data_IF_359894430423
#
_entry.id   IF_359894430423
#
_cell.length_a   1.000
_cell.length_b   1.000
_cell.length_c   1.000
_cell.angle_alpha   90.00
_cell.angle_beta   90.00
_cell.angle_gamma   90.00
#
_symmetry.space_group_name_H-M   'P 1'
#
loop_
_entity.id
_entity.type
_entity.pdbx_description
1 polymer ?
#
# COMPACT_ATOMS: atom_id res chain seq x y z
N UNK A 1 -1.84 75.04 18.23
CA UNK A 1 -1.36 74.24 17.29
C UNK A 1 -1.26 72.28 17.93
N UNK A 2 -0.52 72.08 19.20
CA UNK A 2 -0.60 70.99 19.41
C UNK A 2 -1.63 70.07 19.62
N UNK A 3 -2.91 70.18 20.10
CA UNK A 3 -3.71 69.04 19.84
C UNK A 3 -4.26 68.05 18.19
N UNK A 4 -3.86 69.00 17.03
CA UNK A 4 -4.31 68.01 15.78
C UNK A 4 -2.90 67.08 15.72
N UNK A 5 -2.09 67.36 16.30
CA UNK A 5 -0.81 66.54 15.86
C UNK A 5 -0.82 65.43 16.64
N UNK A 6 -1.47 65.43 17.67
CA UNK A 6 -1.96 64.22 19.09
C UNK A 6 -2.98 63.36 18.14
N UNK A 7 -3.93 63.61 18.17
CA UNK A 7 -5.57 63.22 17.32
C UNK A 7 -4.91 62.67 15.55
N UNK A 8 -3.92 63.13 15.19
CA UNK A 8 -3.91 62.44 13.74
C UNK A 8 -2.45 61.32 14.33
N UNK A 9 -1.89 61.22 15.31
CA UNK A 9 -0.66 60.06 15.85
C UNK A 9 -1.87 58.95 16.13
N UNK A 10 -3.02 59.21 17.14
CA UNK A 10 -3.60 58.71 18.07
C UNK A 10 -4.85 57.92 16.63
N UNK A 11 -4.97 58.25 15.50
CA UNK A 11 -5.53 58.24 14.83
C UNK A 11 -5.14 56.77 13.84
N UNK A 12 -3.73 57.36 13.20
CA UNK A 12 -2.84 56.20 12.53
C UNK A 12 -2.48 54.75 13.58
N UNK A 13 -2.33 55.50 14.65
CA UNK A 13 -1.74 54.16 15.43
C UNK A 13 -3.27 53.32 15.49
N UNK A 14 -4.32 53.80 15.87
CA UNK A 14 -5.88 52.71 16.01
C UNK A 14 -6.05 52.02 14.25
N UNK A 15 -5.74 52.98 13.37
CA UNK A 15 -5.88 52.79 11.90
C UNK A 15 -4.01 51.21 11.64
N UNK A 16 -3.25 51.77 12.36
CA UNK A 16 -2.27 50.59 12.32
C UNK A 16 -2.46 49.31 12.67
N UNK A 17 -3.34 49.45 14.92
CA UNK A 17 -3.56 48.32 14.94
C UNK A 17 -4.94 47.85 14.63
N UNK A 18 -5.94 48.46 13.61
CA UNK A 18 -6.98 47.56 12.80
C UNK A 18 -6.10 46.96 11.84
N UNK A 19 -5.40 46.94 11.45
CA UNK A 19 -4.75 46.49 9.89
C UNK A 19 -4.03 45.53 10.77
N UNK A 20 -2.83 45.42 11.61
CA UNK A 20 -2.64 44.66 12.29
C UNK A 20 -3.27 43.62 12.90
N UNK A 21 -4.16 44.02 13.35
CA UNK A 21 -5.78 42.43 13.66
C UNK A 21 -5.86 41.77 12.98
N UNK A 22 -6.07 42.43 11.85
CA UNK A 22 -6.96 41.70 10.20
C UNK A 22 -5.78 41.00 9.96
N UNK A 23 -4.83 41.33 9.83
CA UNK A 23 -3.32 40.61 9.20
C UNK A 23 -3.32 39.65 10.35
N UNK A 24 -3.68 39.35 11.80
CA UNK A 24 -3.35 38.19 12.36
C UNK A 24 -4.60 37.66 12.35
N UNK A 25 -5.97 38.01 12.20
CA UNK A 25 -7.00 37.27 12.14
C UNK A 25 -6.90 36.44 10.39
N UNK A 26 -6.73 36.96 9.77
CA UNK A 26 -6.63 36.87 7.95
C UNK A 26 -5.37 35.71 8.24
N UNK A 27 -4.00 35.75 8.67
CA UNK A 27 -3.14 34.45 9.40
C UNK A 27 -3.60 33.59 10.01
N UNK A 28 -4.14 33.81 11.29
CA UNK A 28 -4.88 32.60 11.58
C UNK A 28 -5.87 31.82 11.58
N UNK A 29 -6.85 32.56 10.57
CA UNK A 29 -7.86 31.52 9.46
C UNK A 29 -7.35 31.24 8.55
N UNK A 30 -6.07 31.53 8.06
CA UNK A 30 -5.26 30.51 7.06
C UNK A 30 -4.59 29.40 7.46
N UNK A 31 -3.71 29.18 8.96
CA UNK A 31 -2.85 28.24 9.88
C UNK A 31 -4.42 27.85 10.18
N UNK A 32 -5.94 27.84 10.66
CA UNK A 32 -6.92 27.31 10.42
C UNK A 32 -7.16 26.58 9.77
N UNK A 33 -7.42 26.67 8.50
CA UNK A 33 -7.96 26.46 7.25
C UNK A 33 -7.35 25.15 6.72
N UNK A 34 -5.67 25.42 6.39
CA UNK A 34 -4.89 24.70 5.63
C UNK A 34 -3.67 24.03 6.14
N UNK A 35 -3.55 24.28 7.45
CA UNK A 35 -2.28 23.72 8.43
C UNK A 35 -2.62 23.05 9.41
N UNK A 36 -4.04 23.87 10.44
CA UNK A 36 -3.76 22.40 11.89
C UNK A 36 -4.05 21.69 11.51
N UNK A 37 -2.91 20.69 12.22
CA UNK A 37 -3.75 19.23 12.44
C UNK A 37 -3.98 19.51 13.45
N UNK A 38 -4.63 18.10 13.69
CA UNK A 38 -5.47 17.16 14.84
C UNK A 38 -4.47 16.04 15.10
N UNK A 39 -4.76 15.33 15.88
CA UNK A 39 -3.92 14.45 16.51
C UNK A 39 -5.17 12.81 15.90
N UNK A 40 -5.06 12.53 15.51
CA UNK A 40 -5.13 10.65 15.34
C UNK A 40 -5.80 9.95 16.79
N UNK A 41 -7.37 10.24 15.99
CA UNK A 41 -8.46 9.44 17.57
C UNK A 41 -7.48 8.57 18.28
N UNK A 42 -8.38 7.86 19.80
CA UNK A 42 -7.55 6.92 20.43
C UNK A 42 -8.20 5.19 19.47
N UNK A 43 -7.10 4.85 19.38
CA UNK A 43 -7.37 3.30 18.84
C UNK A 43 -7.99 2.38 19.87
N UNK A 44 -8.65 1.49 19.63
CA UNK A 44 -9.01 0.43 20.97
C UNK A 44 -8.17 -0.75 20.71
N UNK A 45 -7.50 -0.91 19.43
CA UNK A 45 -6.44 -2.13 19.81
C UNK A 45 -4.67 -1.61 18.42
N UNK A 46 -4.05 -2.20 18.80
CA UNK A 46 -2.84 -2.60 17.95
C UNK A 46 -3.48 -2.25 16.19
N UNK A 47 -4.35 -3.85 16.04
CA UNK A 47 -4.92 -4.20 15.18
C UNK A 47 -5.54 -3.24 13.96
N UNK A 48 -6.56 -1.88 15.26
CA UNK A 48 -7.12 -1.28 14.46
C UNK A 48 -6.17 0.09 13.82
N UNK A 49 -5.22 0.32 15.07
CA UNK A 49 -4.10 1.10 15.04
C UNK A 49 -3.57 1.21 13.91
N UNK A 50 -2.71 -0.22 13.25
CA UNK A 50 -2.32 -0.44 12.19
C UNK A 50 -3.28 -0.40 10.93
N UNK A 51 -4.36 -0.69 11.45
CA UNK A 51 -5.72 -0.60 10.26
C UNK A 51 -6.12 0.52 9.11
N UNK A 52 -5.65 1.37 10.48
CA UNK A 52 -6.38 3.08 10.53
C UNK A 52 -5.39 3.96 10.98
N UNK A 53 -4.74 3.79 11.86
CA UNK A 53 -4.04 5.23 11.68
C UNK A 53 -3.24 5.82 10.57
N UNK A 54 -2.73 6.65 10.81
CA UNK A 54 -1.93 7.70 10.08
C UNK A 54 -0.79 7.30 9.78
N UNK A 55 0.34 7.26 8.46
CA UNK A 55 1.26 7.45 8.79
C UNK A 55 1.94 8.46 8.10
N UNK A 56 0.97 9.84 7.90
CA UNK A 56 1.49 10.98 7.73
C UNK A 56 1.43 11.23 6.19
N UNK A 57 0.86 10.73 5.59
CA UNK A 57 0.91 11.23 3.97
C UNK A 57 -0.53 12.05 3.79
N UNK A 58 -1.08 12.55 4.63
CA UNK A 58 -2.28 13.84 4.90
C UNK A 58 -2.00 15.08 3.71
N UNK A 59 -0.86 15.29 4.16
CA UNK A 59 -0.42 16.41 4.07
C UNK A 59 0.25 16.90 2.70
N UNK A 60 1.12 15.90 2.44
CA UNK A 60 1.48 15.74 0.95
C UNK A 60 0.69 14.96 -0.27
N UNK A 61 0.17 13.95 0.07
CA UNK A 61 -0.66 12.98 -1.02
C UNK A 61 -2.08 12.85 -0.26
N UNK A 62 -2.39 13.85 0.46
CA UNK A 62 -4.16 13.21 1.08
C UNK A 62 -5.30 13.97 0.26
N UNK A 63 -6.29 13.02 -0.39
CA UNK A 63 -7.25 13.69 -0.91
C UNK A 63 -7.97 14.16 0.00
N UNK A 64 -8.73 15.66 -0.44
CA UNK A 64 -9.73 15.88 0.61
C UNK A 64 -10.83 14.93 0.79
N UNK A 65 -11.40 14.64 2.08
CA UNK A 65 -12.10 13.10 2.37
C UNK A 65 -13.32 13.08 1.81
N UNK A 66 -14.22 14.92 1.75
CA UNK A 66 -15.72 14.73 0.85
C UNK A 66 -15.40 14.83 -0.73
N UNK A 67 -14.09 15.02 -1.24
CA UNK A 67 -14.01 14.60 -2.96
C UNK A 67 -14.17 13.09 -2.92
N UNK A 68 -12.82 12.55 -2.06
CA UNK A 68 -12.79 10.92 -1.93
C UNK A 68 -14.11 10.19 -1.82
N UNK A 69 -15.09 10.52 -0.70
CA UNK A 69 -16.25 10.25 -0.30
C UNK A 69 -17.31 10.38 -2.01
N UNK A 70 -16.98 11.18 -2.48
CA UNK A 70 -18.34 11.29 -3.57
C UNK A 70 -17.95 10.62 -4.91
N UNK A 71 -16.24 10.15 -5.27
CA UNK A 71 -15.61 9.76 -6.51
C UNK A 71 -16.42 9.12 -6.86
N UNK A 72 -16.46 7.38 -6.17
CA UNK A 72 -17.43 6.28 -6.76
C UNK A 72 -18.65 6.44 -7.20
N UNK A 73 -19.03 7.61 -6.52
CA UNK A 73 -20.86 8.17 -7.03
C UNK A 73 -20.70 8.56 -8.44
N UNK A 74 -19.92 9.48 -8.21
CA UNK A 74 -19.57 10.53 -9.37
C UNK A 74 -19.40 9.70 -10.88
N UNK A 75 -17.89 9.12 -10.29
CA UNK A 75 -17.58 8.45 -11.41
C UNK A 75 -17.45 6.85 -11.78
N UNK A 76 -18.72 5.88 -11.33
CA UNK A 76 -18.60 4.31 -11.38
C UNK A 76 -18.18 3.79 -12.82
N UNK A 77 -18.35 4.22 -13.76
CA UNK A 77 -17.09 3.58 -14.99
C UNK A 77 -16.09 4.06 -15.23
N UNK A 78 -15.52 4.26 -13.85
CA UNK A 78 -13.63 4.25 -13.69
C UNK A 78 -13.84 2.94 -12.91
N UNK A 79 -14.53 2.10 -12.53
CA UNK A 79 -14.24 1.26 -11.01
C UNK A 79 -14.48 0.14 -11.56
N UNK A 80 -13.98 -1.31 -11.26
CA UNK A 80 -14.03 -2.62 -12.18
C UNK A 80 -15.32 -3.09 -11.88
N UNK A 81 -16.33 -2.89 -10.93
CA UNK A 81 -17.39 -3.28 -10.65
C UNK A 81 -18.66 -2.24 -9.25
N UNK A 82 -19.59 -2.53 -9.30
CA UNK A 82 -20.51 -1.85 -8.28
C UNK A 82 -20.01 -2.05 -6.80
N UNK A 83 -20.02 -1.01 -6.04
CA UNK A 83 -19.86 -0.77 -4.80
C UNK A 83 -18.64 0.04 -4.15
N UNK A 84 -18.45 1.11 -5.47
CA UNK A 84 -17.42 1.57 -4.48
C UNK A 84 -16.37 1.56 -4.67
N UNK A 85 -15.44 1.92 -3.68
CA UNK A 85 -13.54 1.43 -3.23
C UNK A 85 -14.03 -0.33 -3.19
N UNK A 86 -14.93 -0.75 -2.44
CA UNK A 86 -14.48 -2.47 -2.69
C UNK A 86 -14.74 -3.21 -3.84
N UNK A 87 -15.17 -2.19 -5.13
CA UNK A 87 -14.81 -2.98 -6.10
C UNK A 87 -13.09 -3.00 -6.13
N UNK A 88 -12.20 -2.55 -6.04
CA UNK A 88 -11.23 -2.32 -6.05
C UNK A 88 -10.48 -3.50 -5.06
N UNK A 89 -11.49 -4.51 -4.79
CA UNK A 89 -11.18 -5.38 -3.28
C UNK A 89 -10.44 -4.85 -2.07
N UNK A 90 -10.23 -3.51 -1.97
CA UNK A 90 -10.05 -3.13 -0.20
C UNK A 90 -10.94 -3.86 0.66
N UNK A 91 -10.59 -4.33 1.53
CA UNK A 91 -10.90 -4.71 2.87
C UNK A 91 -11.72 -3.65 3.33
N UNK A 92 -13.09 -4.20 3.59
CA UNK A 92 -14.09 -2.83 4.59
C UNK A 92 -14.83 -3.56 5.70
N UNK A 93 -14.62 -3.21 6.52
CA UNK A 93 -15.30 -3.66 7.46
C UNK A 93 -16.58 -3.26 8.10
N UNK A 94 -17.58 -4.52 8.70
CA UNK A 94 -18.94 -3.85 8.58
C UNK A 94 -19.03 -2.53 9.59
N UNK A 95 -19.82 -1.64 9.47
CA UNK A 95 -19.88 -0.11 10.51
C UNK A 95 -18.81 0.63 10.56
N UNK A 96 -17.64 0.72 9.20
CA UNK A 96 -16.42 1.61 9.59
C UNK A 96 -16.93 1.93 8.12
N UNK A 97 -16.55 3.71 8.71
CA UNK A 97 -16.56 4.77 7.81
C UNK A 97 -15.94 4.80 6.47
N UNK A 98 -14.18 4.15 6.55
CA UNK A 98 -13.56 3.94 5.28
C UNK A 98 -13.30 2.88 5.03
N UNK A 99 -12.62 2.08 4.00
CA UNK A 99 -11.77 1.13 3.86
C UNK A 99 -10.53 0.74 4.89
N UNK A 100 -10.30 -0.41 5.22
CA UNK A 100 -8.78 -0.85 5.42
C UNK A 100 -7.85 -0.42 4.95
N UNK A 101 -6.61 0.85 5.34
CA UNK A 101 -5.77 1.42 4.68
C UNK A 101 -6.46 2.95 4.53
N UNK A 102 -7.23 3.02 4.81
CA UNK A 102 -7.21 4.47 4.56
C UNK A 102 -7.21 5.23 5.93
N UNK A 103 -7.24 6.11 5.63
CA UNK A 103 -6.92 7.55 7.17
C UNK A 103 -8.38 8.34 7.36
N UNK A 104 -8.50 8.84 8.34
CA UNK A 104 -9.37 10.52 8.11
C UNK A 104 -8.50 11.38 9.14
N UNK A 105 -7.93 11.94 8.66
CA UNK A 105 -6.90 12.99 9.53
C UNK A 105 -7.12 14.50 9.06
N UNK A 106 -7.28 15.45 10.19
CA UNK A 106 -7.62 16.87 9.19
C UNK A 106 -6.59 17.33 9.88
N UNK A 107 -5.70 18.04 8.43
CA UNK A 107 -4.49 19.08 8.17
C UNK A 107 -5.05 19.93 7.45
N UNK A 108 -5.44 21.12 8.24
CA UNK A 108 -6.29 22.26 7.58
C UNK A 108 -8.02 21.56 7.71
N UNK A 109 -8.23 20.66 7.26
CA UNK A 109 -9.48 19.99 6.79
C UNK A 109 -9.23 18.45 6.52
N UNK A 110 -10.30 17.75 6.52
CA UNK A 110 -10.58 16.53 6.60
C UNK A 110 -9.86 15.95 5.10
N UNK A 111 -8.78 15.39 5.43
CA UNK A 111 -8.02 14.30 4.54
C UNK A 111 -8.31 12.89 4.69
N UNK A 112 -8.10 11.84 3.39
CA UNK A 112 -8.00 11.02 3.65
C UNK A 112 -6.67 10.29 2.33
N UNK A 113 -5.48 9.62 3.26
CA UNK A 113 -4.50 8.97 2.57
C UNK A 113 -4.68 7.39 3.16
N UNK A 114 -3.16 6.82 2.90
CA UNK A 114 -3.01 5.49 2.83
C UNK A 114 -2.27 5.13 3.44
N UNK A 115 -2.37 3.65 4.77
CA UNK A 115 -1.80 3.41 5.35
C UNK A 115 -0.88 2.16 4.92
N UNK A 116 0.03 1.23 5.31
CA UNK A 116 0.27 0.17 4.78
C UNK A 116 -0.59 -1.18 4.79
N UNK A 117 -1.58 -0.81 5.39
CA UNK A 117 -3.41 -2.19 5.87
C UNK A 117 -3.48 -1.99 4.41
N UNK A 118 -3.28 -1.17 2.94
CA UNK A 118 -4.29 -1.26 1.99
C UNK A 118 -3.47 -2.38 1.04
N UNK A 119 -1.85 -2.54 1.77
CA UNK A 119 -1.41 -3.90 0.86
C UNK A 119 -1.35 -4.86 1.65
N UNK A 120 -0.90 -4.76 3.07
CA UNK A 120 -0.64 -5.75 4.09
C UNK A 120 -2.17 -5.95 5.41
N UNK A 121 -3.19 -6.31 4.48
CA UNK A 121 -4.76 -7.02 5.18
C UNK A 121 -5.18 -8.02 4.23
N UNK A 122 -5.01 -9.36 4.44
CA UNK A 122 -5.14 -10.27 3.96
C UNK A 122 -6.68 -10.49 4.46
N UNK A 123 -7.67 -10.85 3.10
CA UNK A 123 -8.87 -11.26 3.97
C UNK A 123 -9.31 -13.07 3.17
N UNK A 124 -10.44 -13.31 3.69
CA UNK A 124 -10.79 -15.12 3.36
C UNK A 124 -12.19 -15.25 3.98
N UNK A 125 -12.79 -16.08 3.06
CA UNK A 125 -14.31 -16.67 3.68
C UNK A 125 -14.13 -18.01 3.65
N UNK A 126 -14.36 -18.68 4.57
CA UNK A 126 -14.57 -20.49 4.90
C UNK A 126 -15.70 -20.89 4.21
N UNK A 127 -16.70 -19.80 3.47
CA UNK A 127 -17.88 -20.47 2.76
C UNK A 127 -18.00 -19.25 1.79
N UNK A 128 -19.04 -19.28 0.78
CA UNK A 128 -19.58 -18.31 -0.22
C UNK A 128 -20.59 -17.01 0.43
N UNK A 129 -21.10 -17.43 1.63
CA UNK A 129 -21.86 -16.39 2.16
C UNK A 129 -21.37 -16.12 3.92
N UNK A 130 -20.22 -16.60 4.23
CA UNK A 130 -19.50 -16.20 5.04
C UNK A 130 -19.30 -14.53 4.94
N UNK A 131 -19.34 -13.69 6.03
CA UNK A 131 -18.45 -12.40 6.48
C UNK A 131 -16.87 -12.49 6.86
N UNK A 132 -16.56 -11.63 5.41
CA UNK A 132 -15.29 -11.83 4.92
C UNK A 132 -13.70 -11.48 6.75
N UNK A 133 -13.21 -12.38 6.70
CA UNK A 133 -12.39 -12.12 8.20
C UNK A 133 -11.36 -11.36 7.53
N UNK A 134 -11.07 -10.72 8.25
CA UNK A 134 -9.78 -9.42 7.90
C UNK A 134 -8.61 -9.68 8.72
N UNK A 135 -7.31 -10.45 8.16
CA UNK A 135 -6.07 -10.42 9.28
C UNK A 135 -5.12 -9.08 8.86
N UNK A 136 -4.92 -8.36 9.66
CA UNK A 136 -3.92 -7.34 10.32
C UNK A 136 -2.43 -8.22 9.63
N UNK A 137 -1.22 -7.20 8.47
CA UNK A 137 -0.16 -7.83 8.12
C UNK A 137 -0.23 -9.12 7.16
N UNK A 138 -1.34 -9.32 6.85
CA UNK A 138 -1.42 -10.42 6.04
C UNK A 138 -1.19 -9.78 4.68
N UNK A 139 -1.09 -10.91 3.46
CA UNK A 139 -0.70 -10.62 2.22
C UNK A 139 -2.44 -10.11 1.52
N UNK A 140 -2.18 -8.22 1.32
CA UNK A 140 -3.49 -7.81 0.57
C UNK A 140 -3.99 -9.17 -0.62
N UNK A 141 -3.94 -9.81 -1.14
CA UNK A 141 -4.25 -10.32 -2.07
C UNK A 141 -5.50 -10.15 -2.91
N UNK A 142 -6.78 -9.55 -2.21
CA UNK A 142 -7.85 -8.85 -3.12
C UNK A 142 -7.55 -7.17 -3.46
N UNK A 143 -6.44 -7.10 -2.98
CA UNK A 143 -6.48 -5.27 -3.42
C UNK A 143 -5.70 -4.93 -4.74
N UNK A 144 -6.44 -4.01 -5.31
CA UNK A 144 -6.02 -3.12 -6.89
C UNK A 144 -5.67 -2.19 -7.19
N UNK A 145 -4.21 -2.09 -6.26
CA UNK A 145 -3.73 -0.80 -5.73
C UNK A 145 -3.51 -0.20 -7.15
N UNK A 146 -3.11 -0.49 -8.55
CA UNK A 146 -2.73 -0.16 -9.91
C UNK A 146 -4.38 0.40 -10.20
N UNK A 147 -5.57 -0.09 -10.01
CA UNK A 147 -6.77 0.21 -10.23
C UNK A 147 -6.91 1.43 -9.55
N UNK A 148 -6.55 1.57 -8.26
CA UNK A 148 -7.17 3.11 -7.59
C UNK A 148 -6.48 4.05 -8.40
N UNK A 149 -5.11 3.77 -8.74
CA UNK A 149 -4.32 5.04 -8.96
C UNK A 149 -5.37 5.30 -10.25
N UNK A 150 -5.51 4.30 -11.50
CA UNK A 150 -6.33 4.15 -12.60
C UNK A 150 -7.11 5.42 -12.28
N UNK A 151 -8.00 5.15 -11.36
CA UNK A 151 -9.18 5.56 -10.81
C UNK A 151 -9.25 6.67 -10.71
N UNK A 152 -8.66 7.06 -10.01
CA UNK A 152 -8.24 8.34 -9.31
C UNK A 152 -7.17 9.49 -10.85
N UNK A 153 -6.72 9.00 -11.26
CA UNK A 153 -6.39 9.56 -12.88
C UNK A 153 -7.31 9.70 -13.79
N UNK A 154 -8.28 9.13 -13.65
CA UNK A 154 -9.25 9.15 -15.19
C UNK A 154 -10.63 9.88 -14.18
N UNK A 155 -10.79 9.47 -13.16
CA UNK A 155 -11.71 11.11 -12.39
C UNK A 155 -10.75 12.65 -12.56
N UNK A 156 -9.31 12.25 -12.55
CA UNK A 156 -8.82 13.79 -12.46
C UNK A 156 -9.02 14.27 -13.83
N UNK A 157 -9.14 13.49 -14.90
CA UNK A 157 -9.31 13.75 -16.14
C UNK A 157 -10.43 14.13 -16.82
N UNK A 158 -11.51 13.75 -16.39
CA UNK A 158 -12.74 13.79 -16.62
C UNK A 158 -13.29 15.00 -16.27
N UNK A 159 -14.16 16.08 -17.56
CA UNK A 159 -14.85 17.28 -17.29
C UNK A 159 -15.50 17.71 -15.77
N UNK A 160 -16.47 17.06 -16.01
CA UNK A 160 -17.08 16.43 -14.74
C UNK A 160 -16.30 16.68 -13.49
N UNK A 161 -14.91 16.65 -12.82
CA UNK A 161 -14.68 16.96 -12.14
C UNK A 161 -14.20 18.77 -11.99
N UNK A 162 -15.49 19.19 -11.63
CA UNK A 162 -15.42 20.51 -11.23
C UNK A 162 -16.10 20.81 -10.18
N UNK A 163 -16.15 21.83 -9.99
CA UNK A 163 -16.64 23.26 -8.69
C UNK A 163 -18.44 23.04 -8.27
N UNK A 164 -19.11 22.80 -9.69
CA UNK A 164 -20.03 22.56 -9.83
C UNK A 164 -20.72 21.20 -9.54
N UNK A 165 -20.09 20.23 -10.25
CA UNK A 165 -20.55 18.73 -10.01
C UNK A 165 -20.42 18.07 -8.79
N UNK A 166 -19.12 18.76 -8.28
CA UNK A 166 -18.42 17.76 -6.73
C UNK A 166 -18.95 18.72 -5.60
N UNK A 167 -19.44 19.72 -5.75
CA UNK A 167 -20.35 20.65 -4.38
C UNK A 167 -22.01 19.84 -4.66
N UNK A 168 -22.22 19.61 -5.96
CA UNK A 168 -23.74 19.02 -6.16
C UNK A 168 -23.85 18.05 -5.00
N UNK A 169 -22.53 17.08 -5.55
CA UNK A 169 -22.72 15.81 -4.98
C UNK A 169 -22.70 15.82 -3.12
N UNK A 170 -21.52 16.55 -3.16
CA UNK A 170 -21.28 16.75 -1.65
C UNK A 170 -21.92 17.35 -0.47
N UNK A 171 -23.20 18.07 -0.72
CA UNK A 171 -24.20 18.59 -0.41
C UNK A 171 -25.11 17.47 -0.36
N UNK A 172 -25.42 16.02 -1.09
CA UNK A 172 -26.10 14.88 -0.45
C UNK A 172 -25.80 14.66 0.46
N UNK A 173 -24.89 14.80 0.88
CA UNK A 173 -24.33 13.78 2.40
C UNK A 173 -23.66 14.47 3.22
N UNK A 174 -23.23 16.30 2.99
CA UNK A 174 -23.18 16.69 4.14
C UNK A 174 -23.23 18.11 4.03
N UNK A 175 -23.34 19.43 4.78
CA UNK A 175 -24.07 20.62 4.66
C UNK A 175 -22.43 21.53 5.20
N UNK A 176 -21.90 21.82 4.13
CA UNK A 176 -20.40 22.63 4.05
C UNK A 176 -21.18 24.22 4.86
N UNK A 177 -20.23 24.55 5.46
CA UNK A 177 -20.62 26.38 6.04
C UNK A 177 -19.75 27.00 4.55
N UNK A 178 -20.83 27.95 5.01
CA UNK A 178 -20.74 29.54 3.25
C UNK A 178 -18.73 29.48 3.38
N UNK A 179 -18.06 29.68 4.19
CA UNK A 179 -16.36 29.68 3.93
C UNK A 179 -16.36 28.55 3.30
N UNK A 180 -16.67 27.49 3.76
CA UNK A 180 -15.99 26.01 3.31
C UNK A 180 -16.68 25.59 1.81
N UNK A 181 -17.91 26.10 1.50
CA UNK A 181 -18.51 26.07 0.22
C UNK A 181 -17.73 26.75 -0.78
N UNK A 182 -17.24 28.30 -0.31
CA UNK A 182 -15.86 28.60 -1.16
C UNK A 182 -14.79 28.51 -1.66
N UNK A 183 -14.11 28.19 -0.18
CA UNK A 183 -12.52 27.58 -0.46
C UNK A 183 -12.49 25.96 -1.59
N UNK A 184 -14.02 25.41 -1.04
CA UNK A 184 -14.02 24.33 -1.86
C UNK A 184 -14.38 24.45 -3.92
N UNK A 185 -15.09 25.50 -3.76
CA UNK A 185 -15.25 26.07 -4.83
C UNK A 185 -14.25 26.43 -5.75
N UNK A 186 -13.07 27.21 -4.82
CA UNK A 186 -12.30 28.26 -5.66
C UNK A 186 -10.86 27.95 -5.20
N UNK A 187 -10.08 26.53 -4.47
CA UNK A 187 -9.33 26.54 -3.69
C UNK A 187 -8.84 24.50 -3.94
N UNK A 188 -9.65 24.04 -3.32
CA UNK A 188 -9.69 22.62 -2.87
C UNK A 188 -10.09 21.78 -3.52
N UNK A 189 -11.04 22.05 -4.69
CA UNK A 189 -11.11 21.02 -6.03
C UNK A 189 -10.35 20.90 -6.79
N UNK A 190 -10.22 22.76 -7.96
CA UNK A 190 -9.75 22.82 -8.69
C UNK A 190 -7.82 22.47 -8.04
N UNK A 191 -7.19 22.83 -6.76
CA UNK A 191 -6.00 22.10 -6.55
C UNK A 191 -6.07 20.83 -6.37
N UNK A 192 -7.17 20.08 -5.95
CA UNK A 192 -6.67 18.65 -5.96
C UNK A 192 -6.90 17.85 -7.77
N UNK A 193 -7.48 18.85 -8.17
CA UNK A 193 -7.51 18.07 -9.63
C UNK A 193 -6.28 18.66 -10.58
N UNK A 194 -5.76 19.67 -9.90
CA UNK A 194 -4.44 19.60 -10.60
C UNK A 194 -3.24 19.05 -10.16
N UNK A 195 -3.11 18.78 -9.38
CA UNK A 195 -2.38 17.57 -8.09
C UNK A 195 -2.63 16.37 -8.73
N UNK A 196 -3.60 15.51 -9.18
CA UNK A 196 -3.74 14.14 -9.74
C UNK A 196 -3.40 14.51 -11.19
N UNK A 197 -3.53 15.75 -12.02
CA UNK A 197 -3.28 15.75 -13.17
C UNK A 197 -1.61 15.67 -13.06
N UNK A 198 -0.80 16.49 -12.42
CA UNK A 198 0.22 16.69 -12.53
C UNK A 198 1.10 15.32 -11.94
N UNK A 199 0.42 14.05 -11.26
CA UNK A 199 0.97 12.79 -11.23
C UNK A 199 1.04 11.74 -12.51
N UNK A 200 1.67 11.66 -13.14
CA UNK A 200 1.85 10.89 -14.07
C UNK A 200 2.04 9.35 -13.37
N UNK A 201 0.76 8.67 -14.29
CA UNK A 201 0.91 7.34 -13.87
C UNK A 201 0.84 6.52 -15.33
N UNK A 202 1.43 6.91 -16.10
CA UNK A 202 1.68 6.67 -17.58
C UNK A 202 2.67 5.39 -17.79
N UNK A 203 3.60 5.33 -16.55
CA UNK A 203 4.66 4.17 -16.53
C UNK A 203 3.89 3.26 -16.27
N UNK A 204 2.79 3.18 -15.39
CA UNK A 204 1.77 1.86 -15.27
C UNK A 204 1.35 1.28 -15.97
N UNK A 205 1.02 2.29 -17.61
CA UNK A 205 0.11 2.05 -18.67
C UNK A 205 0.54 1.40 -19.92
N UNK A 206 1.75 0.70 -19.80
CA UNK A 206 2.45 0.07 -20.75
C UNK A 206 1.46 -0.87 -21.77
N UNK A 207 1.83 -0.69 -23.00
CA UNK A 207 0.86 -1.81 -23.91
C UNK A 207 1.73 -3.18 -23.56
N UNK A 208 3.15 -2.98 -23.29
CA UNK A 208 3.80 -4.38 -23.48
C UNK A 208 4.02 -4.97 -22.42
N UNK A 209 3.48 -4.59 -21.51
CA UNK A 209 3.44 -5.19 -19.76
C UNK A 209 1.60 -5.39 -19.14
N UNK A 210 2.14 -6.37 -18.77
CA UNK A 210 0.87 -6.76 -17.63
C UNK A 210 0.36 -5.64 -16.86
N UNK A 211 -0.90 -6.12 -16.58
CA UNK A 211 -1.59 -5.34 -15.39
C UNK A 211 -1.25 -5.96 -14.23
N UNK A 212 -0.50 -4.90 -12.74
CA UNK A 212 -0.18 -6.12 -11.47
C UNK A 212 -1.54 -6.99 -11.37
N UNK A 213 -2.58 -6.58 -11.50
CA UNK A 213 -3.66 -6.77 -11.02
C UNK A 213 -4.08 -7.07 -9.44
N UNK A 214 -4.75 -7.56 -8.70
CA UNK A 214 -4.99 -8.00 -7.42
C UNK A 214 -3.83 -8.17 -6.46
N UNK A 215 -3.42 -8.02 -5.31
CA UNK A 215 -2.84 -8.40 -4.71
C UNK A 215 -1.40 -8.45 -4.75
N UNK A 216 -1.41 -7.43 -5.68
CA UNK A 216 0.50 -7.06 -6.29
C UNK A 216 0.77 -5.67 -6.31
N UNK A 217 1.88 -4.71 -6.54
CA UNK A 217 2.38 -3.66 -6.60
C UNK A 217 3.68 -3.65 -7.71
N UNK A 218 4.29 -2.89 -8.23
CA UNK A 218 5.58 -2.48 -8.46
C UNK A 218 6.34 -1.80 -7.82
N UNK A 219 6.54 -2.20 -6.31
CA UNK A 219 7.33 -1.32 -5.08
C UNK A 219 8.18 -0.36 -5.58
N UNK A 220 9.24 -1.01 -6.15
CA UNK A 220 10.34 -0.75 -6.81
C UNK A 220 10.46 0.61 -7.71
N UNK A 221 9.31 0.33 -8.59
CA UNK A 221 9.09 1.12 -9.89
C UNK A 221 8.41 2.30 -9.14
N UNK A 222 7.53 1.95 -8.33
CA UNK A 222 7.13 3.12 -7.37
C UNK A 222 7.57 4.08 -6.69
N UNK A 223 8.67 3.40 -6.16
CA UNK A 223 9.77 4.38 -5.05
C UNK A 223 10.85 5.19 -6.30
N UNK A 224 11.46 4.61 -7.88
CA UNK A 224 11.92 5.11 -8.62
C UNK A 224 11.23 6.87 -9.01
N UNK A 225 9.59 6.27 -9.08
CA UNK A 225 8.99 7.22 -10.38
C UNK A 225 8.07 8.29 -9.20
N UNK A 226 7.65 7.78 -8.02
CA UNK A 226 7.30 9.12 -7.31
C UNK A 226 7.85 9.60 -6.39
N UNK A 227 8.95 8.54 -5.55
CA UNK A 227 10.09 9.53 -4.64
C UNK A 227 11.24 9.89 -5.29
N UNK A 228 11.90 9.32 -6.22
CA UNK A 228 12.83 9.51 -6.54
C UNK A 228 12.96 10.62 -8.04
N UNK A 229 11.78 10.75 -9.11
CA UNK A 229 11.02 11.36 -10.00
C UNK A 229 12.25 10.48 -10.97
N UNK A 230 12.62 9.30 -10.85
CA UNK A 230 13.36 9.14 -11.96
C UNK A 230 12.80 9.05 -13.41
N UNK A 231 13.69 9.24 -14.40
CA UNK A 231 12.80 8.79 -15.61
C UNK A 231 12.78 7.14 -16.00
N UNK A 232 11.49 6.75 -16.52
CA UNK A 232 10.83 6.08 -16.83
C UNK A 232 12.57 5.07 -17.92
N UNK A 233 12.51 3.74 -17.30
CA UNK A 233 13.69 3.00 -17.76
C UNK A 233 13.06 1.63 -18.53
N UNK A 234 12.05 1.46 -18.32
CA UNK A 234 11.91 -0.02 -19.64
C UNK A 234 11.34 -1.12 -18.32
N UNK A 235 12.12 -0.98 -16.95
CA UNK A 235 12.19 -1.89 -16.14
C UNK A 235 10.73 -2.12 -15.96
N UNK A 236 10.17 -3.65 -15.31
CA UNK A 236 9.08 -3.93 -14.69
C UNK A 236 9.06 -4.76 -14.01
N UNK A 237 8.88 -5.34 -12.40
CA UNK A 237 9.00 -6.12 -11.90
C UNK A 237 7.95 -6.57 -11.03
N UNK A 238 6.52 -6.22 -10.93
CA UNK A 238 5.31 -6.77 -9.88
C UNK A 238 5.86 -7.90 -9.28
N UNK A 239 5.46 -7.63 -7.80
CA UNK A 239 5.34 -8.62 -6.82
C UNK A 239 3.90 -8.72 -5.95
N UNK A 240 3.98 -10.13 -5.34
CA UNK A 240 3.12 -9.92 -4.64
C UNK A 240 3.11 -9.41 -3.39
N UNK A 241 2.14 -8.70 -2.24
CA UNK A 241 2.05 -8.54 -1.24
C UNK A 241 2.85 -9.13 -0.28
N UNK A 242 3.75 -8.81 0.37
CA UNK A 242 4.42 -10.17 1.62
C UNK A 242 3.57 -9.93 2.96
N UNK A 243 3.49 -11.64 3.38
CA UNK A 243 3.03 -10.93 4.97
C UNK A 243 4.21 -9.96 5.67
N UNK A 244 3.82 -8.98 6.37
CA UNK A 244 4.67 -8.37 7.16
C UNK A 244 4.92 -8.52 8.81
N UNK A 245 4.17 -10.17 9.36
CA UNK A 245 4.06 -10.52 10.80
C UNK A 245 5.00 -10.91 11.11
N UNK A 246 5.73 -11.27 12.22
CA UNK A 246 6.75 -12.15 12.74
C UNK A 246 7.99 -11.38 12.48
N UNK A 247 8.41 -10.35 12.17
CA UNK A 247 9.94 -9.48 11.78
C UNK A 247 10.98 -9.74 12.92
N UNK A 248 10.82 -9.86 14.06
CA UNK A 248 11.61 -10.45 14.90
C UNK A 248 12.44 -11.70 14.20
N UNK A 249 11.61 -12.34 13.37
CA UNK A 249 12.59 -13.42 13.00
C UNK A 249 13.16 -13.32 11.63
N UNK A 250 13.40 -12.10 11.09
CA UNK A 250 14.67 -11.44 10.54
C UNK A 250 15.14 -10.83 11.06
N UNK A 251 16.99 -11.67 11.22
CA UNK A 251 17.76 -10.94 11.95
C UNK A 251 19.13 -10.88 11.15
N UNK A 252 19.15 -9.29 10.99
CA UNK A 252 20.37 -8.85 9.50
C UNK A 252 21.57 -9.15 10.30
N UNK A 253 21.83 -9.61 11.54
CA UNK A 253 23.21 -9.54 12.17
C UNK A 253 23.82 -11.00 11.78
N UNK A 254 22.76 -12.07 11.26
CA UNK A 254 22.73 -13.36 10.72
C UNK A 254 22.61 -13.21 9.34
N UNK A 255 22.64 -12.13 8.91
CA UNK A 255 22.90 -12.29 6.94
C UNK A 255 21.29 -12.53 6.65
N UNK A 256 20.65 -12.49 7.41
CA UNK A 256 19.14 -12.10 6.99
C UNK A 256 18.83 -11.20 6.66
N UNK A 257 17.85 -11.06 5.43
CA UNK A 257 17.34 -9.46 4.45
C UNK A 257 16.15 -9.35 4.35
N UNK A 258 15.57 -8.33 3.91
CA UNK A 258 13.95 -8.78 3.62
C UNK A 258 13.72 -7.97 2.33
N UNK A 259 12.24 -7.70 1.73
CA UNK A 259 11.99 -7.47 0.62
C UNK A 259 12.06 -8.58 0.06
N UNK A 260 11.94 -9.28 -1.51
CA UNK A 260 11.48 -10.29 -2.15
C UNK A 260 12.95 -10.50 -1.97
N UNK A 261 14.01 -9.69 -2.65
CA UNK A 261 15.11 -9.78 -3.59
C UNK A 261 16.25 -9.75 -2.43
N UNK A 262 15.79 -9.06 -1.12
CA UNK A 262 16.76 -8.85 0.00
C UNK A 262 16.99 -7.35 -0.25
N UNK A 263 16.98 -6.25 -1.42
CA UNK A 263 17.33 -5.16 -1.52
C UNK A 263 17.57 -4.02 -0.01
N UNK A 264 16.79 -4.32 0.81
CA UNK A 264 16.69 -3.99 2.61
C UNK A 264 17.71 -4.61 3.40
N UNK A 265 18.19 -3.85 4.37
CA UNK A 265 19.55 -4.25 5.11
C UNK A 265 18.03 -5.41 6.18
N UNK A 266 17.16 -4.49 6.84
CA UNK A 266 16.81 -5.28 7.90
C UNK A 266 14.96 -4.32 7.95
N UNK A 267 14.41 -4.83 8.90
CA UNK A 267 13.01 -4.56 8.75
C UNK A 267 12.60 -2.89 8.79
N UNK A 268 13.25 -2.96 9.85
CA UNK A 268 13.13 -1.17 9.96
C UNK A 268 13.52 -0.25 8.99
N UNK A 269 14.18 -0.45 8.11
CA UNK A 269 14.73 0.32 6.97
C UNK A 269 13.60 0.07 5.98
N UNK A 270 13.02 -1.34 5.98
CA UNK A 270 11.99 -1.53 4.60
C UNK A 270 10.38 -1.28 5.13
N UNK A 271 10.19 -0.74 6.32
CA UNK A 271 9.24 -0.07 6.91
C UNK A 271 9.08 1.54 6.36
N UNK A 272 10.34 1.80 6.42
CA UNK A 272 11.08 3.50 6.38
C UNK A 272 10.75 3.67 4.92
N UNK A 273 11.49 2.92 4.17
CA UNK A 273 11.41 2.79 2.50
C UNK A 273 10.21 2.74 2.39
N UNK A 274 9.27 1.72 2.60
CA UNK A 274 7.59 1.82 2.18
C UNK A 274 7.22 2.96 2.24
N UNK A 275 7.30 2.98 3.73
CA UNK A 275 7.00 4.75 4.04
C UNK A 275 6.87 5.86 3.28
N UNK A 276 8.36 5.80 3.18
CA UNK A 276 8.49 7.20 2.01
C UNK A 276 8.30 6.86 0.56
N UNK A 277 8.24 5.70 0.10
CA UNK A 277 7.95 5.32 -1.15
C UNK A 277 6.37 6.13 -1.48
N UNK A 278 5.25 5.84 -0.17
CA UNK A 278 4.13 6.25 0.04
C UNK A 278 3.77 7.79 0.39
N UNK A 279 4.49 8.33 1.51
CA UNK A 279 4.39 9.59 2.12
C UNK A 279 5.75 10.18 1.44
N UNK A 280 5.59 10.86 0.22
CA UNK A 280 6.60 11.61 -0.42
C UNK A 280 7.56 12.65 0.71
N UNK A 281 7.01 12.73 2.00
CA UNK A 281 7.85 13.09 3.00
C UNK A 281 7.52 13.03 4.39
N UNK A 282 8.56 13.04 5.14
CA UNK A 282 8.07 12.21 6.62
C UNK A 282 7.37 13.29 7.67
N UNK A 283 6.83 12.90 8.22
CA UNK A 283 6.16 13.98 9.62
C UNK A 283 7.15 14.39 10.58
N UNK A 284 6.58 15.01 11.88
CA UNK A 284 7.35 15.04 12.79
C UNK A 284 7.78 14.04 13.95
N UNK A 285 6.64 13.36 13.64
CA UNK A 285 6.62 11.48 14.65
C UNK A 285 7.19 10.60 13.62
N UNK A 286 7.47 10.97 12.91
CA UNK A 286 6.96 10.01 11.54
C UNK A 286 8.44 8.44 12.35
N UNK A 287 9.80 8.84 12.52
CA UNK A 287 10.24 7.64 12.89
C UNK A 287 9.96 7.13 14.38
N UNK A 288 9.14 7.53 15.09
CA UNK A 288 8.33 6.99 16.70
C UNK A 288 7.23 6.17 16.10
N UNK A 289 6.64 6.50 14.20
CA UNK A 289 5.46 5.31 14.52
C UNK A 289 5.95 4.44 13.77
N UNK A 290 7.21 4.21 12.69
CA UNK A 290 7.95 3.45 12.44
C UNK A 290 8.17 2.13 13.60
N UNK A 291 9.06 3.35 14.69
CA UNK A 291 9.10 1.90 15.99
C UNK A 291 7.75 1.16 16.55
N UNK A 292 7.19 1.83 16.54
CA UNK A 292 5.77 1.41 16.88
C UNK A 292 5.43 0.39 15.91
N UNK A 293 5.09 0.29 15.02
CA UNK A 293 5.12 -0.71 13.87
C UNK A 293 5.92 -1.38 13.46
N UNK A 294 7.35 -1.40 14.06
CA UNK A 294 8.29 -2.62 13.72
C UNK A 294 8.03 -3.35 15.09
N UNK A 295 8.07 -2.51 16.42
CA UNK A 295 7.49 -3.51 17.52
C UNK A 295 6.25 -4.31 17.57
N UNK A 296 5.04 -3.59 17.22
CA UNK A 296 4.13 -4.60 17.04
C UNK A 296 4.09 -5.59 15.69
N UNK A 297 4.43 -5.47 14.55
CA UNK A 297 4.76 -5.96 13.77
C UNK A 297 5.90 -7.27 13.94
N UNK A 298 6.62 -6.90 14.88
CA UNK A 298 7.85 -8.13 15.20
C UNK A 298 7.45 -8.80 16.00
N UNK A 299 6.25 -8.56 16.91
CA UNK A 299 5.73 -9.19 17.95
C UNK A 299 4.32 -9.99 17.44
N UNK A 300 3.44 -9.87 16.96
CA UNK A 300 2.05 -10.17 15.78
C UNK A 300 2.52 -11.46 15.09
N UNK A 301 2.58 -12.78 15.63
CA UNK A 301 2.30 -13.69 14.88
C UNK A 301 0.50 -13.93 13.89
N UNK A 302 0.70 -14.95 12.78
CA UNK A 302 -0.15 -14.98 11.90
C UNK A 302 -0.97 -15.78 12.81
N UNK A 303 -2.43 -16.28 12.08
CA UNK A 303 -3.55 -16.32 12.78
C UNK A 303 -3.58 -18.05 12.62
N UNK A 304 -3.52 -19.00 13.48
CA UNK A 304 -3.91 -19.82 13.07
C UNK A 304 -4.59 -20.50 12.17
N UNK A 305 -4.38 -21.53 11.40
CA UNK A 305 -5.33 -22.68 10.32
C UNK A 305 -6.51 -22.94 10.96
N UNK A 306 -7.71 -22.18 10.25
CA UNK A 306 -9.18 -22.18 11.16
C UNK A 306 -9.76 -23.29 10.92
N UNK A 307 -9.40 -24.31 9.74
CA UNK A 307 -10.06 -25.41 9.59
C UNK A 307 -9.59 -26.63 10.12
N UNK A 308 -10.47 -27.69 10.73
CA UNK A 308 -9.70 -29.04 10.74
C UNK A 308 -8.52 -29.59 10.18
N UNK A 309 -7.96 -29.93 10.95
CA UNK A 309 -6.20 -30.62 10.40
C UNK A 309 -6.56 -32.03 10.86
N UNK A 310 -5.90 -33.16 9.89
CA UNK A 310 -5.60 -34.60 10.07
C UNK A 310 -4.33 -34.30 10.22
N UNK A 311 -4.00 -34.93 11.63
CA UNK A 311 -2.96 -34.58 12.58
C UNK A 311 -1.88 -35.71 12.00
N UNK A 312 -2.56 -37.26 11.40
CA UNK A 312 -1.69 -38.07 10.82
C UNK A 312 -1.22 -37.59 9.59
N UNK A 313 -1.72 -36.93 8.80
CA UNK A 313 -1.43 -36.35 7.68
C UNK A 313 -0.24 -35.72 7.60
N UNK A 314 -0.14 -34.45 8.69
CA UNK A 314 0.45 -33.47 9.23
C UNK A 314 1.68 -33.79 9.69
N UNK A 315 1.43 -34.71 10.80
CA UNK A 315 3.07 -35.91 11.21
C UNK A 315 3.43 -36.46 9.37
N UNK A 316 3.00 -36.94 8.88
CA UNK A 316 3.53 -37.81 7.09
C UNK A 316 4.01 -36.25 7.03
N UNK A 317 3.22 -35.71 6.93
CA UNK A 317 4.10 -34.09 5.96
C UNK A 317 4.95 -33.89 6.66
N UNK A 318 5.41 -33.36 7.96
CA UNK A 318 6.52 -33.10 8.39
C UNK A 318 7.73 -33.63 7.97
N UNK A 319 7.53 -35.12 7.85
CA UNK A 319 8.80 -35.70 7.64
C UNK A 319 9.48 -35.21 6.27
N UNK A 320 8.06 -35.28 4.95
CA UNK A 320 8.35 -34.80 3.48
C UNK A 320 8.93 -33.20 3.60
N UNK A 321 8.54 -32.76 4.68
CA UNK A 321 9.13 -31.14 4.92
C UNK A 321 10.52 -30.98 5.41
N UNK A 322 10.92 -31.75 5.94
CA UNK A 322 12.27 -31.91 6.54
C UNK A 322 13.14 -32.36 5.46
N UNK A 323 12.83 -33.31 4.79
CA UNK A 323 13.36 -34.13 3.61
C UNK A 323 13.50 -32.70 2.55
N UNK A 324 12.77 -32.26 2.14
CA UNK A 324 12.40 -31.69 0.71
C UNK A 324 12.40 -30.43 1.06
N UNK A 325 12.51 -29.42 1.85
CA UNK A 325 12.06 -28.08 2.36
C UNK A 325 12.77 -27.00 3.38
N UNK A 326 13.52 -28.06 4.70
CA UNK A 326 13.80 -27.61 5.96
C UNK A 326 15.13 -27.25 5.19
N UNK A 327 16.09 -27.18 4.58
CA UNK A 327 17.21 -27.15 4.08
C UNK A 327 17.17 -25.67 3.61
N UNK A 328 15.83 -24.91 3.07
CA UNK A 328 16.22 -23.52 2.53
C UNK A 328 15.44 -23.16 3.90
N UNK A 329 14.03 -23.44 3.92
CA UNK A 329 12.83 -22.43 5.26
C UNK A 329 13.07 -22.91 6.44
N UNK A 330 14.07 -23.93 6.90
CA UNK A 330 14.25 -24.19 8.24
C UNK A 330 15.29 -24.52 8.52
N UNK A 331 16.49 -23.48 8.31
CA UNK A 331 17.92 -23.86 8.54
C UNK A 331 18.62 -22.64 8.03
N UNK A 332 20.02 -22.66 8.21
CA UNK A 332 21.11 -21.21 8.25
C UNK A 332 20.75 -20.45 6.72
N UNK A 333 19.97 -21.41 5.45
CA UNK A 333 19.79 -20.39 4.64
C UNK A 333 18.19 -19.74 4.94
N UNK A 334 17.47 -19.74 5.82
CA UNK A 334 16.20 -18.91 5.97
C UNK A 334 16.44 -17.61 5.83
N UNK A 335 15.49 -17.16 5.58
CA UNK A 335 15.95 -15.39 5.44
C UNK A 335 16.77 -14.75 4.95
N UNK A 336 17.99 -15.66 4.28
CA UNK A 336 18.49 -15.23 3.07
C UNK A 336 18.72 -15.48 1.82
N UNK A 337 19.14 -14.74 0.59
CA UNK A 337 19.45 -14.90 -0.52
C UNK A 337 19.42 -16.21 -1.12
N UNK A 338 18.20 -16.98 -1.57
CA UNK A 338 19.05 -18.29 -2.57
C UNK A 338 19.42 -17.73 -3.85
N UNK A 339 19.85 -18.09 -4.75
CA UNK A 339 20.49 -17.20 -6.11
C UNK A 339 19.56 -17.72 -7.46
N UNK A 340 19.22 -16.72 -7.73
CA UNK A 340 18.26 -17.15 -9.13
C UNK A 340 18.99 -18.28 -9.83
N UNK A 341 19.97 -18.31 -9.97
CA UNK A 341 19.97 -19.81 -10.84
C UNK A 341 19.87 -20.76 -10.14
N UNK A 342 19.89 -21.16 -9.03
CA UNK A 342 19.38 -22.31 -8.06
C UNK A 342 17.96 -22.24 -8.21
N UNK A 343 16.93 -21.28 -7.58
CA UNK A 343 15.38 -21.21 -7.33
C UNK A 343 14.85 -21.15 -8.66
N UNK A 344 15.66 -20.46 -9.82
CA UNK A 344 14.46 -20.77 -11.17
C UNK A 344 13.60 -19.68 -11.58
N UNK A 345 12.90 -19.04 -10.52
CA UNK A 345 11.90 -18.42 -10.71
C UNK A 345 12.32 -17.05 -11.53
N UNK A 346 11.01 -16.26 -11.88
CA UNK A 346 10.94 -15.13 -12.69
C UNK A 346 11.98 -14.23 -12.02
N UNK A 347 12.72 -13.43 -13.18
CA UNK A 347 13.68 -12.30 -12.57
C UNK A 347 13.49 -10.81 -12.86
N UNK A 348 11.97 -10.41 -13.21
CA UNK A 348 12.07 -9.51 -13.48
C UNK A 348 12.13 -8.43 -12.36
N UNK A 349 11.71 -8.87 -11.13
CA UNK A 349 11.59 -8.23 -10.12
C UNK A 349 13.35 -7.65 -9.57
N UNK A 350 14.42 -8.80 -9.76
CA UNK A 350 15.94 -8.50 -9.24
C UNK A 350 15.69 -7.43 -10.53
N UNK A 351 15.59 -7.02 -11.79
CA UNK A 351 16.06 -6.54 -12.81
C UNK A 351 15.55 -5.02 -12.41
N UNK A 352 14.48 -4.92 -11.76
CA UNK A 352 13.76 -3.04 -11.75
C UNK A 352 14.63 -2.30 -10.57
N UNK A 353 15.40 -3.28 -10.13
CA UNK A 353 15.58 -2.43 -9.26
C UNK A 353 17.42 -2.36 -9.60
N UNK A 354 18.42 -1.06 -9.89
CA UNK A 354 19.72 -1.27 -9.47
C UNK A 354 20.34 -0.59 -8.39
N UNK A 355 21.95 -0.40 -8.67
CA UNK A 355 22.75 0.02 -7.34
C UNK A 355 22.73 1.70 -7.29
N UNK A 356 22.33 2.24 -8.91
CA UNK A 356 22.00 3.16 -8.86
C UNK A 356 20.94 4.20 -7.94
N UNK A 357 19.91 3.37 -8.34
CA UNK A 357 18.60 3.72 -7.72
C UNK A 357 18.17 3.56 -6.36
N UNK A 358 19.16 2.19 -5.83
CA UNK A 358 19.32 2.45 -4.47
C UNK A 358 20.22 3.55 -3.59
N UNK A 359 21.12 4.07 -3.91
CA UNK A 359 22.55 4.88 -3.75
C UNK A 359 21.14 6.12 -4.05
N UNK A 360 20.14 6.20 -4.87
CA UNK A 360 19.58 7.28 -4.66
C UNK A 360 18.72 7.74 -3.67
N UNK A 361 17.82 6.69 -3.19
CA UNK A 361 16.66 6.13 -2.43
C UNK A 361 17.78 6.87 -0.86
N UNK A 362 18.88 5.84 -0.92
CA UNK A 362 19.64 5.92 -0.07
C UNK A 362 19.80 7.74 0.97
N UNK A 363 20.54 8.38 -0.31
CA UNK A 363 20.94 9.81 -0.39
C UNK A 363 19.41 10.61 -0.08
N UNK A 364 18.12 10.58 -1.23
CA UNK A 364 16.48 11.35 -0.53
C UNK A 364 16.24 10.89 0.79
N UNK A 365 16.72 9.75 1.51
CA UNK A 365 16.13 9.65 2.86
C UNK A 365 17.10 10.40 3.70
N UNK A 366 18.18 10.25 3.40
CA UNK A 366 19.21 11.40 4.29
C UNK A 366 18.70 12.66 3.85
N UNK A 367 18.49 13.28 2.42
CA UNK A 367 18.24 14.76 2.42
C UNK A 367 16.52 14.87 3.28
N UNK A 368 16.23 14.13 3.51
CA UNK A 368 14.49 14.01 4.45
C UNK A 368 15.15 14.20 5.68
N UNK A 369 15.88 14.15 6.58
CA UNK A 369 16.59 14.07 7.43
C UNK A 369 16.65 12.45 7.95
N UNK A 370 15.93 11.51 7.44
CA UNK A 370 15.85 9.97 7.74
C UNK A 370 17.03 9.37 7.92
N UNK A 371 17.67 9.23 9.52
CA UNK A 371 18.33 8.07 9.26
C UNK A 371 17.88 6.31 9.47
N UNK A 372 18.34 5.99 8.45
CA UNK A 372 18.49 4.42 8.69
C UNK A 372 19.49 3.36 8.05
N UNK A 373 19.74 2.53 8.30
CA UNK A 373 20.67 1.65 7.53
C UNK A 373 20.18 1.26 6.06
N UNK A 374 20.65 2.21 4.65
CA UNK A 374 20.68 2.30 3.74
C UNK A 374 19.89 0.75 2.72
N UNK A 375 18.95 1.08 1.84
CA UNK A 375 19.04 -0.13 0.74
C UNK A 375 20.55 -1.03 0.38
N UNK A 376 21.12 -2.04 -0.29
CA UNK A 376 21.86 -2.34 -0.59
C UNK A 376 21.77 -1.62 -1.99
N UNK A 377 23.58 -1.11 -1.97
CA UNK A 377 24.00 -0.49 -3.18
C UNK A 377 25.43 -0.97 -3.16
N UNK A 378 26.43 -1.68 -2.83
CA UNK A 378 27.20 -2.14 -3.13
C UNK A 378 27.36 -3.63 -3.50
N UNK A 379 26.55 -4.74 -3.12
CA UNK A 379 26.46 -5.93 -3.63
C UNK A 379 25.13 -6.35 -4.64
N UNK A 380 25.55 -7.01 -5.61
CA UNK A 380 24.09 -7.36 -6.81
C UNK A 380 23.06 -8.37 -6.12
N UNK A 381 22.05 -7.77 -6.42
CA UNK A 381 20.53 -8.44 -6.27
C UNK A 381 20.69 -9.47 -7.42
N UNK A 382 20.79 -10.93 -6.50
CA UNK A 382 21.02 -11.90 -7.58
C UNK A 382 20.57 -13.63 -6.92
N UNK A 383 19.05 -13.32 -6.48
CA UNK A 383 17.99 -14.72 -5.77
C UNK A 383 17.09 -13.63 -5.24
N UNK A 384 16.37 -14.75 -4.62
CA UNK A 384 15.22 -14.33 -3.91
C UNK A 384 15.39 -14.61 -1.85
N UNK A 385 14.68 -14.26 -1.30
CA UNK A 385 14.65 -14.42 0.37
C UNK A 385 13.88 -15.97 0.13
N UNK A 386 14.62 -17.20 0.87
CA UNK A 386 13.94 -18.02 1.50
C UNK A 386 13.15 -17.69 2.58
N UNK A 387 11.71 -17.10 2.68
CA UNK A 387 11.25 -16.86 3.48
C UNK A 387 10.65 -17.61 4.43
N UNK A 388 10.78 -17.32 5.81
CA UNK A 388 10.31 -17.97 6.69
C UNK A 388 8.59 -18.45 6.15
N UNK A 389 8.29 -19.80 6.50
CA UNK A 389 6.78 -20.35 6.17
C UNK A 389 6.19 -20.06 7.36
N UNK A 390 5.83 -19.58 8.24
CA UNK A 390 4.36 -19.51 9.34
C UNK A 390 3.49 -18.62 8.32
N UNK A 391 2.41 -18.85 8.68
CA UNK A 391 0.93 -18.30 8.38
C UNK A 391 0.61 -18.88 6.66
N UNK A 392 1.56 -19.67 5.93
CA UNK A 392 1.85 -20.13 4.92
C UNK A 392 0.84 -19.95 4.04
N UNK A 393 -0.60 -20.54 4.78
CA UNK A 393 -1.68 -20.95 4.85
C UNK A 393 -2.15 -19.89 4.00
N UNK A 394 -2.43 -18.64 4.70
CA UNK A 394 -3.22 -17.33 4.12
C UNK A 394 -2.26 -16.54 3.30
N UNK A 395 -1.26 -17.28 2.39
CA UNK A 395 -0.06 -16.40 1.95
C UNK A 395 -0.27 -16.67 0.26
N UNK A 396 -1.28 -17.48 0.10
CA UNK A 396 -1.69 -17.68 -1.68
C UNK A 396 -2.04 -16.43 -2.08
N UNK A 397 -1.73 -16.22 -3.53
CA UNK A 397 -1.12 -16.98 -4.36
C UNK A 397 0.67 -16.68 -3.92
N UNK A 398 1.31 -17.61 -4.54
CA UNK A 398 2.95 -18.26 -4.26
C UNK A 398 3.78 -18.10 -5.08
N UNK A 399 5.12 -18.07 -4.67
CA UNK A 399 6.37 -17.38 -5.62
C UNK A 399 6.49 -15.39 -4.91
N UNK A 400 7.40 -14.97 -5.09
CA UNK A 400 7.53 -13.64 -4.85
C UNK A 400 6.61 -12.45 -6.32
N UNK A 401 6.11 -13.09 -6.89
CA UNK A 401 5.46 -12.59 -7.72
C UNK A 401 3.33 -13.26 -7.94
N UNK A 402 3.77 -14.19 -7.11
CA UNK A 402 1.73 -14.74 -6.90
C UNK A 402 1.83 -15.53 -7.99
N UNK A 403 2.27 -16.18 -9.05
CA UNK A 403 2.07 -16.75 -10.42
C UNK A 403 1.55 -18.02 -10.10
N UNK A 404 1.66 -18.65 -8.86
CA UNK A 404 1.27 -19.88 -8.20
C UNK A 404 -0.28 -19.76 -7.37
N UNK A 405 -1.10 -20.16 -8.43
CA UNK A 405 -2.83 -19.98 -7.11
C UNK A 405 -2.49 -20.76 -6.06
N UNK A 406 -2.41 -21.73 -5.61
CA UNK A 406 -2.50 -22.75 -4.24
C UNK A 406 -1.30 -23.54 -4.10
N UNK A 407 -0.99 -23.66 -2.96
CA UNK A 407 -0.31 -24.30 -2.27
C UNK A 407 0.02 -26.00 -3.25
N UNK A 408 -0.89 -26.91 -3.16
CA UNK A 408 -0.48 -27.54 -3.74
C UNK A 408 -0.25 -27.53 -5.39
N UNK A 409 -0.53 -26.36 -6.42
CA UNK A 409 0.10 -26.45 -7.44
C UNK A 409 1.38 -25.78 -7.29
N UNK A 410 1.93 -25.49 -6.35
CA UNK A 410 3.21 -25.23 -6.07
C UNK A 410 4.41 -26.50 -5.62
N UNK A 411 3.51 -27.16 -5.08
CA UNK A 411 4.03 -28.80 -5.09
C UNK A 411 4.19 -29.53 -6.24
N UNK A 412 3.54 -29.08 -7.32
CA UNK A 412 3.31 -29.59 -8.41
C UNK A 412 5.00 -29.39 -9.61
N UNK A 413 5.41 -30.05 -10.78
CA UNK A 413 6.22 -29.75 -11.56
C UNK A 413 5.76 -28.48 -12.20
N UNK A 414 6.11 -27.46 -12.24
CA UNK A 414 6.22 -26.27 -13.21
C UNK A 414 5.62 -26.24 -14.41
N UNK A 415 6.02 -27.24 -15.19
CA UNK A 415 5.07 -27.52 -16.49
C UNK A 415 3.65 -28.20 -16.25
N UNK A 416 3.04 -28.67 -14.67
CA UNK A 416 1.87 -28.36 -14.69
C UNK A 416 1.18 -27.52 -13.72
N UNK A 417 1.68 -26.44 -13.28
CA UNK A 417 1.20 -25.40 -12.82
C UNK A 417 0.02 -24.71 -13.99
N UNK A 418 -1.17 -24.42 -13.05
CA UNK A 418 -2.08 -23.48 -13.93
C UNK A 418 -1.17 -22.37 -14.79
N UNK A 419 -1.38 -22.07 -16.11
CA UNK A 419 -1.11 -20.85 -16.94
C UNK A 419 -1.71 -19.81 -16.82
N UNK A 420 -2.48 -19.89 -16.50
CA UNK A 420 -4.00 -18.63 -16.54
C UNK A 420 -5.20 -19.36 -15.55
N UNK A 421 -5.35 -17.89 -14.58
CA UNK A 421 -6.24 -18.24 -13.62
C UNK A 421 -6.55 -16.40 -12.82
N UNK A 422 -7.66 -16.60 -12.47
CA UNK A 422 -8.16 -15.12 -11.71
C UNK A 422 -7.58 -15.19 -10.51
N UNK A 423 -7.32 -13.73 -9.77
CA UNK A 423 -6.65 -13.39 -9.11
C UNK A 423 -7.94 -12.38 -8.32
N UNK A 424 -8.01 -12.24 -6.75
CA UNK A 424 -8.59 -11.09 -5.82
C UNK A 424 -9.64 -11.87 -5.59
N UNK A 425 -9.95 -12.74 -5.71
CA UNK A 425 -11.38 -14.14 -4.63
C UNK A 425 -10.99 -14.33 -3.56
N UNK A 426 -11.93 -14.05 -2.17
CA UNK A 426 -11.20 -14.50 -0.94
C UNK A 426 -11.84 -15.65 -0.66
N UNK A 427 -12.54 -16.55 -1.33
CA UNK A 427 -13.15 -17.68 -1.09
C UNK A 427 -11.76 -18.60 -0.76
N UNK A 428 -11.67 -19.31 0.46
CA UNK A 428 -10.92 -19.99 0.68
C UNK A 428 -10.37 -21.53 -0.21
N UNK A 429 -10.00 -22.17 -0.84
CA UNK A 429 -10.22 -23.73 -1.18
C UNK A 429 -8.66 -24.40 0.14
N UNK A 430 -9.58 -25.32 0.81
CA UNK A 430 -8.68 -25.80 1.94
C UNK A 430 -8.34 -27.21 1.07
N UNK A 431 -8.39 -27.48 0.15
CA UNK A 431 -7.81 -28.79 -0.57
C UNK A 431 -6.68 -28.56 -1.24
N UNK A 432 -6.49 -27.60 -1.76
CA UNK A 432 -5.59 -27.01 -2.52
C UNK A 432 -4.39 -26.30 -1.57
N UNK A 433 -5.33 -25.31 -0.50
CA UNK A 433 -5.09 -24.49 0.50
C UNK A 433 -4.01 -23.14 -0.43
N UNK A 434 -5.24 -22.33 -0.21
CA UNK A 434 -4.98 -21.17 -1.25
C UNK A 434 -6.38 -20.93 -1.41
N UNK A 435 -6.75 -19.85 -2.61
CA UNK A 435 -8.40 -19.08 -3.32
C UNK A 435 -8.21 -19.75 -4.44
N UNK A 436 -10.19 -19.95 -4.20
CA UNK A 436 -10.58 -20.35 -5.62
C UNK A 436 -9.96 -19.01 -6.51
N UNK A 437 -9.64 -19.53 -7.69
CA UNK A 437 -8.81 -18.72 -8.63
C UNK A 437 -9.18 -19.17 -10.01
N UNK A 438 -10.34 -20.14 -10.48
CA UNK A 438 -11.49 -20.47 -11.45
C UNK A 438 -12.87 -20.00 -11.48
N UNK A 439 -13.28 -20.68 -12.72
CA UNK A 439 -14.97 -20.30 -12.50
C UNK A 439 -15.47 -19.20 -12.66
N UNK A 440 -17.07 -19.11 -12.51
CA UNK A 440 -17.63 -17.52 -13.52
C UNK A 440 -17.46 -16.31 -11.87
N UNK A 441 -17.47 -17.10 -10.41
CA UNK A 441 -17.20 -16.01 -9.41
C UNK A 441 -15.85 -15.33 -9.42
N UNK A 442 -14.67 -16.37 -9.52
CA UNK A 442 -13.77 -16.09 -9.45
C UNK A 442 -13.27 -14.62 -10.91
N UNK A 443 -14.30 -15.26 -11.76
CA UNK A 443 -13.77 -14.09 -13.15
C UNK A 443 -14.38 -13.07 -12.80
N UNK A 444 -15.99 -13.01 -12.24
CA UNK A 444 -16.35 -12.10 -12.41
C UNK A 444 -15.83 -10.87 -11.10
N UNK A 445 -15.03 -11.47 -9.99
CA UNK A 445 -14.81 -10.48 -8.69
C UNK A 445 -12.89 -10.45 -9.06
N UNK A 446 -12.19 -11.45 -10.35
CA UNK A 446 -10.80 -10.84 -10.04
C UNK A 446 -10.22 -10.40 -11.28
N UNK A 447 -9.28 -10.18 -11.56
CA UNK A 447 -8.04 -10.15 -12.83
C UNK A 447 -7.86 -11.48 -13.00
N UNK A 448 -7.64 -11.17 -14.45
CA UNK A 448 -6.86 -12.81 -15.10
C UNK A 448 -5.41 -12.50 -14.58
N UNK A 449 -4.42 -13.67 -14.45
CA UNK A 449 -3.46 -13.14 -14.75
C UNK A 449 -2.60 -14.57 -15.45
N UNK A 450 -2.08 -14.07 -16.50
CA UNK A 450 -1.21 -14.51 -17.23
C UNK A 450 0.47 -14.95 -16.98
N UNK A 451 0.67 -16.03 -17.06
CA UNK A 451 1.84 -16.47 -16.36
C UNK A 451 2.90 -16.74 -17.69
N UNK A 452 2.68 -16.33 -18.79
CA UNK A 452 3.00 -16.03 -20.39
C UNK A 452 3.37 -14.66 -20.17
N UNK A 453 3.04 -13.71 -19.48
CA UNK A 453 3.66 -12.17 -19.64
C UNK A 453 4.60 -11.92 -18.92
N UNK A 454 5.51 -11.02 -19.30
CA UNK A 454 6.52 -10.77 -18.39
C UNK A 454 6.52 -10.44 -17.26
N UNK A 455 7.29 -10.92 -15.83
CA UNK A 455 7.07 -10.75 -14.91
C UNK A 455 6.16 -11.41 -14.02
N UNK A 456 5.66 -12.29 -15.20
CA UNK A 456 4.22 -13.03 -14.14
C UNK A 456 4.29 -14.88 -14.28
N UNK A 457 5.92 -14.93 -14.98
CA UNK A 457 6.74 -16.02 -15.04
C UNK A 457 6.48 -17.27 -13.45
N UNK A 458 5.40 -18.30 -13.82
CA UNK A 458 5.04 -19.38 -13.31
C UNK A 458 6.39 -20.26 -12.39
N UNK A 459 7.30 -20.66 -13.25
CA UNK A 459 8.79 -21.35 -13.37
C UNK A 459 9.46 -21.08 -11.92
N UNK A 460 10.58 -22.57 -11.79
CA UNK A 460 11.52 -22.43 -10.69
C UNK A 460 10.15 -22.69 -9.64
N UNK A 461 11.56 -22.66 -8.38
CA UNK A 461 11.18 -23.54 -6.94
C UNK A 461 10.20 -25.14 -7.41
N UNK A 462 11.49 -25.85 -8.13
CA UNK A 462 10.84 -27.14 -8.44
C UNK A 462 11.49 -28.46 -7.24
N UNK A 463 10.84 -28.11 -6.26
CA UNK A 463 10.83 -28.41 -4.99
C UNK A 463 9.63 -29.27 -4.39
N UNK A 464 9.48 -30.72 -3.97
CA UNK A 464 8.32 -30.78 -3.35
C UNK A 464 7.52 -31.87 -4.67
N UNK A 465 8.03 -31.87 -5.96
CA UNK A 465 7.38 -32.16 -7.53
C UNK A 465 7.29 -34.02 -7.30
#
# INVERSE_FOLDING_TARGET
>A
MPESVSRKRNWVLSFLLLVALLIGCGAFLAWYKFFREQPDGPFVSNDERFMYASIGGENAAGLPYWIFLVLPRMFPEYLPGPGGYASLGIAWEEGRELPVGFTKKVVGFPRVSNTCAVCHTASYRATPDATPVFVPAGPGHTANVQGFFRFLRDCAQDPRFNPDNLLEEIKRVTDLSLLDQLLYRFVIIPLTRKALQQRSFDWMEREDMAAWGHGRDDAMNLTKYFMLEMREDGTYGPTDFPSIWNLKKYQPERGMRMNWDGATYNARSVLIDSALGIVAEPQRDFLHHIDWLLDYLSNLPPPPYPFPIDQALAHAGEALFTAECARCHRSERTGKRVPLTEVGTDENRILSWSHAAARAANAKALELGVQRRGMIDDEPLNGYIAVHLDGVWLRAPYLHNGSVPTLRDLLKPAAERPQVFYRGYDLYDQAAMGFVSAGTVAERVGNLHDTRLRGNGNQGHEYGT
#
